data_IF_235735891450
#
_entry.id   IF_235735891450
#
_cell.length_a   1.000
_cell.length_b   1.000
_cell.length_c   1.000
_cell.angle_alpha   90.00
_cell.angle_beta   90.00
_cell.angle_gamma   90.00
#
_symmetry.space_group_name_H-M   'P 1'
#
loop_
_entity.id
_entity.type
_entity.pdbx_description
1 polymer ?
#
# COMPACT_ATOMS: atom_id res chain seq x y z
N UNK A 1 -3.05 22.70 6.22
CA UNK A 1 -2.94 21.37 7.13
C UNK A 1 -1.97 19.98 6.25
N UNK A 2 -0.93 19.89 7.60
CA UNK A 2 0.17 18.36 6.43
C UNK A 2 -0.38 16.98 6.81
N UNK A 3 -0.02 16.03 6.08
CA UNK A 3 -0.40 14.89 6.54
C UNK A 3 -0.28 14.71 7.63
N UNK A 4 0.86 14.89 8.48
CA UNK A 4 1.11 14.28 9.61
C UNK A 4 0.35 15.08 11.01
N UNK A 5 -0.60 16.20 10.57
CA UNK A 5 -1.17 16.69 11.18
C UNK A 5 -2.52 15.96 11.34
N UNK A 6 -3.22 15.90 9.80
CA UNK A 6 -4.22 15.09 9.33
C UNK A 6 -4.09 13.80 10.13
N UNK A 7 -3.08 12.78 9.78
CA UNK A 7 -3.41 11.49 9.97
C UNK A 7 -2.83 11.23 12.33
N UNK A 8 -2.93 12.61 12.78
CA UNK A 8 -2.20 12.57 14.46
C UNK A 8 -3.69 12.78 14.55
N UNK A 9 -4.74 13.77 13.78
CA UNK A 9 -6.19 13.82 14.44
C UNK A 9 -6.83 12.81 14.03
N UNK A 10 -6.87 12.00 12.76
CA UNK A 10 -7.55 10.71 12.89
C UNK A 10 -7.32 9.32 14.12
N UNK A 11 -6.09 9.72 14.44
CA UNK A 11 -5.50 8.50 15.83
C UNK A 11 -6.31 9.34 17.29
N UNK A 12 -6.70 10.15 17.34
CA UNK A 12 -7.18 11.12 18.64
C UNK A 12 -8.77 11.27 18.14
N UNK A 13 -9.47 10.44 17.20
CA UNK A 13 -10.88 10.70 17.35
C UNK A 13 -10.89 9.34 17.88
N UNK A 14 -12.11 9.36 19.16
CA UNK A 14 -12.68 8.43 19.94
C UNK A 14 -13.62 7.64 19.65
N UNK A 15 -14.49 8.37 19.28
CA UNK A 15 -16.04 7.84 19.17
C UNK A 15 -16.48 7.09 17.60
N UNK A 16 -15.93 6.73 16.75
CA UNK A 16 -16.58 6.24 15.54
C UNK A 16 -16.76 4.87 15.68
N UNK A 17 -18.07 4.70 15.35
CA UNK A 17 -18.58 2.97 14.75
C UNK A 17 -18.37 3.08 13.12
N UNK A 18 -17.01 1.97 13.02
CA UNK A 18 -17.28 1.71 11.34
C UNK A 18 -17.99 0.60 11.23
N UNK A 19 -18.62 0.80 10.06
CA UNK A 19 -19.13 0.10 9.15
C UNK A 19 -18.37 -1.13 8.98
N UNK A 20 -19.02 -2.35 8.56
CA UNK A 20 -18.21 -3.58 8.31
C UNK A 20 -17.22 -3.45 6.71
N UNK A 21 -16.43 -3.37 6.38
CA UNK A 21 -15.59 -3.37 5.41
C UNK A 21 -15.80 -4.99 4.13
N UNK A 22 -15.11 -5.09 3.55
CA UNK A 22 -15.13 -6.18 2.31
C UNK A 22 -14.50 -7.15 3.30
N UNK A 23 -15.10 -8.30 3.09
CA UNK A 23 -14.80 -9.66 3.94
C UNK A 23 -13.44 -10.30 3.22
N UNK A 24 -13.18 -9.89 1.69
CA UNK A 24 -12.12 -10.52 1.32
C UNK A 24 -11.06 -9.94 1.17
N UNK A 25 -11.29 -8.30 1.99
CA UNK A 25 -9.71 -7.92 2.14
C UNK A 25 -9.35 -7.97 3.31
N UNK A 26 -7.97 -7.70 3.21
CA UNK A 26 -7.04 -7.66 4.77
C UNK A 26 -6.20 -6.35 4.54
N UNK A 27 -6.39 -5.60 5.65
CA UNK A 27 -5.73 -4.38 5.77
C UNK A 27 -4.22 -4.90 5.93
N UNK A 28 -2.80 -4.67 5.52
CA UNK A 28 -1.77 -4.65 6.27
C UNK A 28 -0.72 -3.58 6.00
N UNK A 29 0.00 -3.28 7.32
CA UNK A 29 1.10 -2.34 7.02
C UNK A 29 2.04 -2.49 8.09
N UNK A 30 3.62 -2.23 7.21
CA UNK A 30 4.46 -2.73 7.54
C UNK A 30 5.39 -1.40 8.55
N UNK A 31 5.29 -1.73 9.79
CA UNK A 31 6.32 -0.42 10.81
C UNK A 31 7.72 -0.69 11.28
N UNK A 32 8.66 -0.56 10.76
CA UNK A 32 9.66 -1.01 11.24
C UNK A 32 10.82 0.24 11.56
N UNK A 33 10.52 0.90 12.53
CA UNK A 33 11.34 1.49 13.34
C UNK A 33 12.37 1.58 14.45
N UNK A 34 13.14 2.68 14.97
CA UNK A 34 14.31 2.38 15.77
C UNK A 34 13.21 2.63 17.29
N UNK A 35 13.65 2.16 18.46
CA UNK A 35 13.24 2.72 19.81
C UNK A 35 12.32 3.66 20.00
N UNK A 36 13.65 4.89 19.47
CA UNK A 36 13.65 6.03 19.97
C UNK A 36 11.83 6.60 19.58
N UNK A 37 12.14 6.44 18.15
CA UNK A 37 11.01 7.22 16.95
C UNK A 37 9.71 6.54 16.65
N UNK A 38 9.64 4.99 17.71
CA UNK A 38 8.89 3.86 17.56
C UNK A 38 7.38 4.33 17.75
N UNK A 39 7.30 4.65 19.01
CA UNK A 39 5.86 5.22 19.37
C UNK A 39 5.44 6.66 19.09
N UNK A 40 6.16 7.16 18.77
CA UNK A 40 6.11 8.96 18.10
C UNK A 40 5.52 8.50 16.73
N UNK A 41 5.96 7.79 16.17
CA UNK A 41 5.68 7.67 14.29
C UNK A 41 4.57 6.69 13.93
N UNK A 42 4.27 5.64 15.38
CA UNK A 42 3.34 4.91 15.47
C UNK A 42 1.60 5.77 15.30
N UNK A 43 1.72 6.82 16.36
CA UNK A 43 0.52 7.37 15.64
C UNK A 43 -0.05 7.81 14.49
N UNK A 44 0.92 8.32 13.25
CA UNK A 44 0.70 8.61 12.24
C UNK A 44 0.12 7.08 11.30
N UNK A 45 0.73 6.38 11.72
CA UNK A 45 -0.09 4.93 10.88
C UNK A 45 -0.94 4.33 11.80
N UNK A 46 -1.48 4.73 13.10
CA UNK A 46 -2.53 4.26 13.92
C UNK A 46 -4.13 5.23 12.64
N UNK A 47 -3.38 6.46 12.59
CA UNK A 47 -4.51 7.40 12.32
C UNK A 47 -4.91 6.63 10.21
N UNK A 48 -3.70 6.15 9.46
CA UNK A 48 -3.61 5.70 8.52
C UNK A 48 -4.88 4.64 7.91
N UNK A 49 -4.23 3.33 9.44
CA UNK A 49 -5.48 2.78 9.43
C UNK A 49 -6.75 3.04 9.72
N UNK A 50 -6.86 4.36 10.90
CA UNK A 50 -8.36 4.54 11.07
C UNK A 50 -8.98 5.18 10.16
N UNK A 51 -8.70 6.22 9.25
CA UNK A 51 -8.48 6.26 8.18
C UNK A 51 -9.24 5.55 7.00
N UNK A 52 -7.84 4.25 6.81
CA UNK A 52 -8.88 3.38 6.26
C UNK A 52 -9.95 2.79 6.75
N UNK A 53 -10.53 2.26 7.66
CA UNK A 53 -11.58 1.49 8.07
C UNK A 53 -12.84 3.22 7.68
N UNK A 54 -12.63 3.89 8.40
CA UNK A 54 -13.31 5.62 7.70
C UNK A 54 -14.26 5.55 6.31
N UNK A 55 -13.39 5.63 5.64
CA UNK A 55 -13.59 4.93 4.16
C UNK A 55 -13.74 3.67 3.18
N UNK A 56 -13.15 2.73 4.00
CA UNK A 56 -13.41 1.51 3.08
C UNK A 56 -13.90 0.66 3.86
N UNK A 57 -14.73 0.93 5.39
CA UNK A 57 -14.97 -0.13 6.24
C UNK A 57 -14.05 -0.65 7.02
N UNK A 58 -14.73 -0.96 8.14
CA UNK A 58 -13.88 -2.21 9.37
C UNK A 58 -13.22 -3.76 8.57
N UNK A 59 -12.16 -3.28 8.62
CA UNK A 59 -11.60 -4.84 7.56
C UNK A 59 -10.46 -5.52 8.76
N UNK A 60 -10.19 -6.69 9.01
CA UNK A 60 -9.35 -7.06 9.58
C UNK A 60 -7.92 -6.94 9.25
N UNK A 61 -6.56 -6.36 10.48
CA UNK A 61 -6.18 -5.68 9.80
C UNK A 61 -4.55 -6.40 10.87
N UNK A 62 -3.53 -6.18 9.62
CA UNK A 62 -2.47 -6.77 10.31
C UNK A 62 -1.23 -5.61 10.20
N UNK A 63 -0.54 -5.86 10.95
CA UNK A 63 0.77 -4.48 11.40
C UNK A 63 1.65 -5.45 11.77
N UNK A 64 2.91 -5.82 10.71
CA UNK A 64 3.60 -6.35 10.03
C UNK A 64 5.65 -5.65 10.51
N UNK A 65 5.97 -5.57 12.20
CA UNK A 65 6.60 -5.07 12.49
C UNK A 65 7.77 -5.58 12.94
N UNK A 66 9.10 -4.88 13.20
CA UNK A 66 10.42 -5.16 13.78
C UNK A 66 10.15 -5.69 15.48
N UNK A 67 9.47 -4.81 16.19
CA UNK A 67 9.05 -4.62 18.10
C UNK A 67 7.69 -4.27 17.89
N UNK A 68 7.47 -4.29 19.42
CA UNK A 68 6.26 -3.96 19.76
C UNK A 68 6.33 -2.65 20.85
N UNK A 69 5.97 -1.83 20.41
CA UNK A 69 6.14 -0.12 21.08
C UNK A 69 4.62 0.09 22.09
N UNK A 70 4.72 0.84 22.79
CA UNK A 70 3.63 0.83 23.93
C UNK A 70 2.28 1.47 23.25
N UNK A 71 2.46 2.55 21.96
CA UNK A 71 1.66 3.34 21.40
C UNK A 71 0.97 2.47 20.38
N UNK A 72 1.76 0.87 19.98
CA UNK A 72 0.51 -0.41 19.31
C UNK A 72 0.18 -1.41 19.66
N UNK A 73 0.79 -1.38 21.38
CA UNK A 73 -0.04 -2.44 22.58
C UNK A 73 -1.22 -1.30 22.53
N UNK A 74 -1.21 -0.58 23.03
CA UNK A 74 -2.42 0.26 23.37
C UNK A 74 -2.99 0.71 22.42
N UNK A 75 -3.20 0.63 20.83
CA UNK A 75 -3.71 0.83 20.01
C UNK A 75 -4.58 -1.02 19.27
N UNK A 76 -3.84 -1.84 19.73
CA UNK A 76 -4.34 -2.90 19.70
C UNK A 76 -5.37 -3.46 20.59
N UNK A 77 -5.25 -3.34 21.90
CA UNK A 77 -5.99 -3.49 22.87
C UNK A 77 -7.48 -2.85 22.51
N UNK A 78 -7.33 -1.50 21.89
CA UNK A 78 -8.70 -0.67 21.51
C UNK A 78 -9.14 -1.12 20.20
N UNK A 79 -8.39 -2.10 19.39
CA UNK A 79 -8.94 -2.26 18.12
C UNK A 79 -9.05 -4.11 18.23
N UNK A 80 -9.58 -5.07 18.24
CA UNK A 80 -9.63 -5.96 18.42
C UNK A 80 -9.51 -6.66 17.26
N UNK A 81 -9.81 -5.95 15.82
CA UNK A 81 -9.42 -6.10 14.40
C UNK A 81 -7.95 -6.24 14.18
N UNK A 82 -7.38 -5.84 15.29
CA UNK A 82 -5.59 -5.51 14.90
C UNK A 82 -5.22 -6.56 14.92
N UNK A 83 -4.15 -7.31 14.14
CA UNK A 83 -3.51 -8.35 14.49
C UNK A 83 -1.69 -7.99 14.16
N UNK A 84 -1.23 -8.06 14.83
CA UNK A 84 0.34 -7.97 15.31
C UNK A 84 1.44 -8.73 14.84
N UNK A 85 2.05 -9.07 13.77
CA UNK A 85 2.75 -9.69 13.41
C UNK A 85 4.66 -9.16 13.88
N UNK A 86 5.08 -10.04 14.90
CA UNK A 86 6.46 -9.28 14.86
C UNK A 86 7.65 -10.22 13.80
N UNK A 87 7.82 -9.30 13.36
CA UNK A 87 9.20 -9.95 12.02
C UNK A 87 10.51 -9.32 12.36
N UNK A 88 11.47 -9.96 13.23
CA UNK A 88 12.59 -9.96 13.85
C UNK A 88 13.93 -9.21 12.76
N UNK A 89 13.61 -10.02 11.49
CA UNK A 89 14.63 -9.39 9.99
C UNK A 89 14.16 -8.29 9.78
N UNK A 90 13.30 -7.51 10.19
CA UNK A 90 12.77 -6.53 9.35
C UNK A 90 13.56 -5.21 10.46
N UNK A 91 14.70 -4.39 9.82
CA UNK A 91 16.07 -3.25 9.64
C UNK A 91 14.96 -1.92 10.26
N UNK A 92 14.95 -1.45 10.92
CA UNK A 92 14.77 -0.43 11.71
C UNK A 92 14.90 0.99 9.88
N UNK A 93 13.82 1.49 9.45
CA UNK A 93 14.02 1.89 8.35
C UNK A 93 14.73 1.78 7.01
N UNK A 94 15.44 0.18 6.94
CA UNK A 94 15.73 -0.31 6.02
C UNK A 94 14.76 -0.94 4.96
N UNK A 95 14.72 -0.43 4.00
CA UNK A 95 13.25 -0.66 2.91
C UNK A 95 13.69 -2.36 2.15
N UNK A 96 15.55 -2.36 2.22
CA UNK A 96 15.60 -3.79 1.80
C UNK A 96 15.06 -4.98 2.55
N UNK A 97 15.38 -5.06 3.62
CA UNK A 97 14.87 -6.20 4.50
C UNK A 97 13.41 -6.13 4.46
N UNK A 98 12.44 -4.82 4.22
CA UNK A 98 11.02 -4.69 4.14
C UNK A 98 10.33 -5.79 2.59
N UNK A 99 11.48 -5.04 1.76
CA UNK A 99 10.97 -5.57 0.18
C UNK A 99 11.07 -6.93 0.03
N UNK A 100 12.32 -7.42 1.16
CA UNK A 100 12.85 -9.27 0.59
C UNK A 100 11.52 -9.73 1.87
N UNK A 101 11.29 -9.85 2.90
CA UNK A 101 9.78 -10.20 3.19
C UNK A 101 8.22 -9.53 2.81
N UNK A 102 8.09 -8.81 1.84
CA UNK A 102 7.35 -8.54 1.38
C UNK A 102 6.87 -9.77 -0.19
N UNK A 103 8.28 -9.63 -0.89
CA UNK A 103 8.23 -10.38 -1.88
C UNK A 103 8.15 -12.02 -1.39
N UNK A 104 8.74 -12.37 -0.72
CA UNK A 104 8.73 -13.96 -0.01
C UNK A 104 7.57 -14.38 0.86
N UNK A 105 6.92 -13.89 1.48
CA UNK A 105 6.16 -14.04 2.58
C UNK A 105 4.81 -13.35 2.38
N UNK A 106 4.99 -11.84 1.56
CA UNK A 106 3.57 -10.69 2.04
C UNK A 106 1.95 -11.95 1.77
N UNK A 107 2.13 -12.97 0.65
CA UNK A 107 1.06 -13.37 0.37
C UNK A 107 0.26 -14.55 1.51
N UNK A 108 1.73 -15.02 2.83
CA UNK A 108 0.98 -16.09 3.78
C UNK A 108 0.80 -15.29 5.42
N UNK A 109 0.94 -13.48 4.85
CA UNK A 109 0.84 -12.49 6.21
C UNK A 109 -1.15 -12.59 6.80
N UNK A 110 -1.54 -13.09 5.47
CA UNK A 110 -3.26 -12.62 5.52
C UNK A 110 -3.90 -14.15 4.64
N UNK A 111 -4.92 -14.25 5.06
CA UNK A 111 -6.03 -15.25 4.58
C UNK A 111 -7.10 -14.91 3.70
N UNK A 112 -7.34 -13.82 3.36
CA UNK A 112 -8.09 -12.91 2.35
C UNK A 112 -7.98 -12.80 0.85
N UNK A 113 -8.53 -13.16 0.14
CA UNK A 113 -8.29 -12.89 -1.22
C UNK A 113 -7.22 -11.77 -1.58
N UNK A 114 -7.70 -10.28 -1.11
CA UNK A 114 -6.81 -9.42 -1.32
C UNK A 114 -6.12 -9.12 0.19
N UNK A 115 -5.35 -8.41 -0.14
CA UNK A 115 -4.29 -7.28 0.84
C UNK A 115 -4.78 -6.04 0.34
N UNK A 116 -5.02 -4.81 1.23
CA UNK A 116 -4.42 -3.57 1.39
C UNK A 116 -3.43 -3.26 2.04
N UNK A 117 -2.40 -2.76 1.11
CA UNK A 117 -1.22 -2.06 1.99
C UNK A 117 -1.44 -0.98 2.09
N UNK A 118 -1.16 -0.30 3.34
CA UNK A 118 -1.33 1.22 3.64
C UNK A 118 -0.06 1.52 4.59
N UNK A 119 0.06 2.78 4.58
CA UNK A 119 1.23 3.46 5.14
C UNK A 119 0.98 4.74 6.04
N UNK A 120 2.31 4.84 6.67
CA UNK A 120 1.44 6.45 7.44
C UNK A 120 1.37 7.50 6.27
N UNK A 121 2.03 7.05 5.36
CA UNK A 121 2.16 8.31 3.93
C UNK A 121 1.33 7.57 3.17
N UNK A 122 0.25 6.45 2.88
CA UNK A 122 -0.13 6.52 1.75
C UNK A 122 -1.75 5.33 2.28
N UNK A 123 -2.87 5.75 2.28
CA UNK A 123 -4.14 5.05 2.46
C UNK A 123 -5.48 6.37 2.03
N UNK A 124 -6.77 5.05 2.24
CA UNK A 124 -7.77 6.02 0.70
C UNK A 124 -8.16 7.44 1.96
N UNK A 125 -8.71 7.87 0.81
CA UNK A 125 -9.26 9.13 0.73
C UNK A 125 -10.98 9.23 1.06
N UNK A 126 -11.27 8.35 0.01
CA UNK A 126 -12.43 8.08 -0.06
C UNK A 126 -13.35 6.56 -0.18
N UNK A 127 -14.83 6.45 -0.21
CA UNK A 127 -14.70 5.02 0.28
C UNK A 127 -15.07 4.53 -1.39
N UNK A 128 -15.11 3.42 -1.86
CA UNK A 128 -15.74 2.40 -2.98
C UNK A 128 -14.12 2.06 -3.54
N UNK A 129 -13.89 0.89 -2.72
CA UNK A 129 -12.45 -0.47 -2.43
C UNK A 129 -13.41 -1.46 -3.18
N UNK A 130 -14.72 -1.74 -3.33
CA UNK A 130 -15.17 -2.79 -3.91
C UNK A 130 -14.99 -3.48 -5.54
N UNK A 131 -15.35 -1.54 -5.90
CA UNK A 131 -15.03 -2.46 -7.34
C UNK A 131 -13.52 -2.24 -7.88
N UNK A 132 -12.94 -1.80 -7.38
CA UNK A 132 -11.65 -2.52 -7.70
C UNK A 132 -11.21 -4.03 -7.31
N UNK A 133 -11.67 -4.55 -5.72
CA UNK A 133 -11.33 -6.06 -5.54
C UNK A 133 -12.50 -6.76 -6.52
N UNK A 134 -13.31 -6.44 -7.02
CA UNK A 134 -14.14 -6.86 -8.63
C UNK A 134 -13.70 -7.22 -9.69
N UNK A 135 -12.34 -6.32 -10.07
CA UNK A 135 -11.65 -6.16 -11.27
C UNK A 135 -10.59 -7.37 -11.44
N UNK A 136 -10.76 -8.12 -9.84
CA UNK A 136 -9.82 -8.94 -10.24
C UNK A 136 -8.08 -8.74 -10.38
N UNK A 137 -8.03 -7.72 -10.36
CA UNK A 137 -6.39 -7.58 -11.03
C UNK A 137 -5.27 -8.40 -9.70
N UNK A 138 -3.96 -8.65 -9.89
CA UNK A 138 -2.84 -8.46 -8.95
C UNK A 138 -2.27 -7.89 -8.21
N UNK A 139 -2.07 -6.82 -8.87
CA UNK A 139 -1.67 -5.55 -8.41
C UNK A 139 -2.55 -4.16 -8.80
N UNK A 140 -2.97 -3.19 -8.06
CA UNK A 140 -3.32 -2.14 -8.50
C UNK A 140 -2.41 -1.38 -7.71
N UNK A 141 -1.98 -0.59 -8.06
CA UNK A 141 -0.68 0.70 -7.55
C UNK A 141 -1.39 2.22 -7.88
N UNK A 142 -0.39 3.30 -6.92
CA UNK A 142 -0.09 4.71 -7.97
C UNK A 142 0.79 4.32 -9.19
N UNK A 143 0.11 4.55 -9.87
CA UNK A 143 0.81 4.80 -11.80
C UNK A 143 1.96 5.38 -11.41
N UNK A 144 3.53 5.81 -11.75
CA UNK A 144 4.75 6.71 -11.37
C UNK A 144 4.74 6.22 -12.91
N UNK A 145 5.35 7.85 -13.18
CA UNK A 145 6.02 8.35 -14.73
C UNK A 145 7.73 8.40 -14.44
N UNK A 146 7.89 7.63 -13.76
CA UNK A 146 9.90 7.78 -14.00
C UNK A 146 9.98 7.65 -15.59
N UNK A 147 10.69 8.22 -16.35
CA UNK A 147 11.55 8.25 -17.60
C UNK A 147 11.20 6.71 -18.12
N UNK A 148 9.99 6.17 -18.28
CA UNK A 148 9.54 5.18 -18.68
C UNK A 148 10.59 4.62 -19.95
N UNK A 149 11.79 3.81 -20.04
CA UNK A 149 12.24 3.31 -20.67
C UNK A 149 11.79 2.12 -21.50
N UNK A 150 10.96 2.09 -21.29
CA UNK A 150 9.55 1.24 -22.22
C UNK A 150 9.88 2.26 -23.64
N UNK A 151 9.45 1.77 -24.68
CA UNK A 151 8.86 2.19 -26.21
C UNK A 151 7.62 2.82 -25.55
N UNK A 152 7.37 4.17 -25.88
CA UNK A 152 5.88 4.68 -25.46
C UNK A 152 4.87 4.57 -25.76
N UNK A 153 5.22 3.02 -27.02
CA UNK A 153 4.29 2.41 -28.24
C UNK A 153 3.69 1.02 -27.05
N UNK A 154 4.63 0.52 -26.39
CA UNK A 154 4.51 -0.47 -25.62
C UNK A 154 3.21 -0.15 -24.61
N UNK A 155 4.14 0.80 -23.68
CA UNK A 155 3.34 1.35 -22.76
C UNK A 155 1.81 1.10 -22.90
N UNK A 156 1.48 2.16 -24.06
CA UNK A 156 0.41 2.54 -24.61
C UNK A 156 -0.52 1.49 -25.08
N UNK A 157 0.39 0.12 -25.66
CA UNK A 157 -0.36 -1.26 -26.67
C UNK A 157 -0.75 -1.94 -24.97
N UNK A 158 0.02 -1.88 -24.70
CA UNK A 158 -0.26 -3.15 -22.76
C UNK A 158 -1.01 -2.21 -22.02
N UNK A 159 -1.18 -0.84 -22.15
CA UNK A 159 -1.99 -0.02 -21.25
C UNK A 159 -1.91 0.04 -19.67
N UNK A 160 -0.30 -0.20 -19.43
CA UNK A 160 1.06 -0.84 -18.15
C UNK A 160 1.63 0.29 -17.98
N UNK A 161 1.57 0.87 -16.85
CA UNK A 161 3.35 1.07 -16.07
C UNK A 161 3.53 0.90 -14.83
N UNK A 162 4.85 0.82 -14.71
CA UNK A 162 5.30 0.97 -13.50
C UNK A 162 3.99 1.58 -11.99
N UNK A 163 3.88 0.77 -10.97
CA UNK A 163 3.01 1.21 -9.92
C UNK A 163 3.93 1.04 -8.68
N UNK A 164 3.62 1.98 -7.57
CA UNK A 164 4.28 2.15 -6.29
C UNK A 164 2.99 1.41 -5.74
N UNK A 165 4.06 0.82 -4.49
CA UNK A 165 3.21 0.15 -3.80
C UNK A 165 2.75 0.31 -2.55
N UNK A 166 2.97 1.54 -1.88
CA UNK A 166 3.07 1.98 -0.54
C UNK A 166 1.79 2.32 -0.17
N UNK A 167 0.85 2.48 -0.92
CA UNK A 167 -0.72 2.63 -1.05
C UNK A 167 -1.57 1.51 -2.11
N UNK A 168 -1.58 0.46 -2.09
CA UNK A 168 -1.69 -0.99 -3.18
C UNK A 168 -2.90 -2.09 -2.72
N UNK A 169 -3.48 -2.62 -3.86
CA UNK A 169 -4.31 -3.55 -3.81
C UNK A 169 -3.90 -4.60 -4.44
N UNK A 170 -3.39 -5.78 -3.67
CA UNK A 170 -2.78 -7.08 -3.77
C UNK A 170 -3.48 -8.22 -3.76
N UNK A 171 -3.96 -9.40 -5.02
CA UNK A 171 -4.04 -10.33 -4.87
C UNK A 171 -3.61 -10.80 -4.04
N UNK A 172 -4.11 -12.42 -3.33
CA UNK A 172 -3.18 -13.39 -2.53
C UNK A 172 -2.52 -13.71 -3.66
N UNK A 173 -3.69 -14.61 -4.41
CA UNK A 173 -3.00 -15.40 -5.53
C UNK A 173 -1.41 -14.87 -6.32
N UNK A 174 -1.63 -13.34 -6.63
CA UNK A 174 -0.56 -12.77 -7.28
C UNK A 174 1.26 -12.46 -6.24
N UNK A 175 0.29 -12.52 -4.91
CA UNK A 175 1.45 -12.54 -4.27
C UNK A 175 2.09 -14.10 -3.94
N UNK A 176 1.62 -14.87 -4.05
CA UNK A 176 2.03 -16.35 -4.14
C UNK A 176 2.84 -16.44 -5.27
N UNK A 177 2.47 -16.16 -6.53
CA UNK A 177 2.95 -16.35 -7.90
C UNK A 177 4.17 -15.53 -7.81
N UNK A 178 4.52 -14.59 -6.96
CA UNK A 178 6.21 -13.59 -7.05
C UNK A 178 6.70 -14.07 -5.64
N UNK A 179 6.07 -14.48 -4.81
CA UNK A 179 6.79 -15.50 -3.84
C UNK A 179 7.53 -16.34 -4.09
N UNK A 180 6.66 -17.18 -5.20
CA UNK A 180 6.97 -18.72 -5.60
C UNK A 180 9.04 -18.40 -6.68
N UNK A 181 8.56 -17.10 -7.36
CA UNK A 181 9.59 -16.98 -8.33
C UNK A 181 10.42 -16.25 -7.87
N UNK A 182 10.38 -15.59 -6.65
CA UNK A 182 11.68 -15.07 -5.61
C UNK A 182 11.98 -15.65 -5.04
N UNK A 183 11.79 -16.96 -4.21
CA UNK A 183 12.17 -17.93 -3.27
C UNK A 183 13.07 -18.96 -4.45
N UNK A 184 12.31 -19.13 -5.53
CA UNK A 184 13.41 -19.60 -6.99
C UNK A 184 14.84 -19.34 -7.18
N UNK A 185 14.76 -17.89 -7.42
CA UNK A 185 15.73 -17.52 -8.40
C UNK A 185 16.31 -16.38 -7.89
N UNK A 186 15.66 -15.64 -6.79
CA UNK A 186 16.40 -14.68 -5.53
C UNK A 186 17.09 -14.76 -4.34
N UNK A 187 16.08 -16.15 -3.61
CA UNK A 187 16.58 -16.36 -2.49
C UNK A 187 18.10 -16.35 -1.85
N UNK A 188 19.04 -15.72 -1.52
CA UNK A 188 19.98 -15.59 -0.71
C UNK A 188 20.87 -14.71 -2.08
N UNK A 189 20.14 -14.50 -2.42
CA UNK A 189 21.01 -13.73 -3.63
C UNK A 189 21.26 -11.95 -2.62
N UNK A 190 22.40 -11.32 -3.29
CA UNK A 190 22.47 -9.76 -2.52
C UNK A 190 21.27 -8.74 -3.19
N UNK A 191 20.70 -8.29 -2.08
CA UNK A 191 19.26 -7.37 -2.70
C UNK A 191 20.34 -6.02 -3.85
N UNK A 192 19.62 -5.77 -4.83
CA UNK A 192 19.56 -5.15 -5.49
C UNK A 192 18.35 -3.95 -5.32
N UNK A 193 18.72 -2.70 -5.70
CA UNK A 193 17.47 -1.80 -5.50
C UNK A 193 16.57 -1.92 -6.74
N UNK A 194 16.70 -3.01 -7.68
CA UNK A 194 15.46 -3.21 -9.08
C UNK A 194 14.51 -4.18 -7.81
N UNK A 195 15.01 -4.93 -6.67
CA UNK A 195 14.26 -5.77 -6.03
C UNK A 195 13.51 -5.22 -5.01
N UNK A 196 13.35 -3.90 -5.03
CA UNK A 196 12.36 -2.91 -4.17
C UNK A 196 10.87 -3.51 -4.28
N UNK A 197 9.90 -4.03 -4.30
CA UNK A 197 9.05 -4.93 -4.29
C UNK A 197 8.27 -4.22 -5.14
N UNK A 198 7.12 -3.15 -4.92
CA UNK A 198 6.98 -3.13 -6.22
C UNK A 198 7.49 -2.23 -7.79
N UNK A 199 8.81 -2.48 -7.39
CA UNK A 199 9.79 -2.34 -8.53
C UNK A 199 9.75 -3.72 -9.08
N UNK A 200 10.13 -4.26 -8.62
CA UNK A 200 10.02 -5.85 -9.13
C UNK A 200 9.01 -6.74 -9.64
N UNK A 201 7.06 -6.51 -9.05
CA UNK A 201 6.22 -6.54 -9.66
C UNK A 201 5.96 -5.84 -11.01
N UNK A 202 6.62 -4.55 -10.62
CA UNK A 202 5.72 -4.38 -11.71
C UNK A 202 6.72 -2.86 -13.21
N UNK A 203 7.91 -3.45 -12.82
CA UNK A 203 9.46 -3.45 -13.67
C UNK A 203 9.96 -4.49 -13.74
N UNK A 204 10.75 -5.06 -12.47
CA UNK A 204 11.58 -6.06 -12.75
C UNK A 204 11.09 -6.97 -13.67
N UNK A 205 10.07 -7.60 -13.16
CA UNK A 205 9.10 -8.77 -13.73
C UNK A 205 8.82 -8.42 -15.30
N UNK A 206 8.35 -7.43 -15.69
CA UNK A 206 7.87 -7.50 -16.91
C UNK A 206 8.90 -7.73 -17.93
N UNK A 207 10.18 -6.73 -17.46
CA UNK A 207 11.45 -6.76 -18.59
C UNK A 207 12.17 -7.85 -18.44
N UNK A 208 12.45 -8.71 -17.64
CA UNK A 208 13.23 -9.74 -17.36
C UNK A 208 12.77 -11.30 -17.34
N UNK A 209 11.38 -11.34 -16.90
CA UNK A 209 11.20 -13.01 -16.53
C UNK A 209 9.13 -12.64 -17.01
N UNK A 210 9.23 -12.47 -18.71
CA UNK A 210 7.85 -12.45 -18.80
C UNK A 210 6.87 -13.30 -18.55
N UNK A 211 7.37 -14.35 -18.80
CA UNK A 211 6.74 -15.76 -18.39
C UNK A 211 5.94 -16.15 -16.98
N UNK A 212 7.20 -15.81 -16.01
CA UNK A 212 6.24 -14.86 -14.73
C UNK A 212 5.64 -14.22 -14.73
N UNK A 213 5.27 -12.94 -15.39
CA UNK A 213 4.41 -12.03 -15.36
C UNK A 213 3.46 -11.92 -15.96
N UNK A 214 3.25 -13.11 -17.11
CA UNK A 214 2.45 -13.34 -17.95
C UNK A 214 1.14 -14.28 -16.92
N UNK A 215 1.42 -14.62 -15.88
CA UNK A 215 0.79 -15.43 -15.03
C UNK A 215 0.33 -14.45 -13.99
N UNK A 216 0.63 -13.17 -13.95
CA UNK A 216 -0.30 -12.08 -13.31
C UNK A 216 -1.42 -11.39 -13.92
N UNK A 217 -2.19 -10.69 -13.48
CA UNK A 217 -3.44 -9.83 -14.22
C UNK A 217 -2.68 -8.56 -14.03
N UNK A 218 -2.02 -7.83 -14.84
CA UNK A 218 -1.79 -6.52 -14.42
C UNK A 218 -2.69 -5.34 -14.23
N UNK A 219 -3.06 -4.48 -13.57
CA UNK A 219 -3.77 -3.73 -13.97
C UNK A 219 -3.28 -2.28 -14.51
N UNK A 220 -4.42 -1.82 -15.43
CA UNK A 220 -4.19 -1.52 -16.46
C UNK A 220 -3.97 0.15 -15.55
N UNK A 221 -3.21 1.11 -16.27
CA UNK A 221 -2.78 2.42 -15.80
C UNK A 221 -3.65 3.50 -15.56
N UNK A 222 -4.96 3.23 -16.66
CA UNK A 222 -6.00 4.48 -16.32
C UNK A 222 -7.16 3.87 -15.31
N UNK A 223 -6.63 3.04 -14.85
CA UNK A 223 -7.51 2.36 -13.90
C UNK A 223 -6.87 2.18 -12.28
N UNK A 224 -5.50 1.89 -12.52
CA UNK A 224 -4.62 2.95 -11.32
C UNK A 224 -4.24 3.62 -10.65
N UNK A 225 -4.61 4.76 -11.98
CA UNK A 225 -4.61 6.13 -11.73
C UNK A 225 -6.49 6.82 -10.99
N UNK A 226 -6.88 5.99 -10.97
CA UNK A 226 -7.92 6.06 -10.61
C UNK A 226 -8.39 5.55 -8.95
N UNK A 227 -7.24 4.35 -8.65
CA UNK A 227 -7.06 4.06 -7.21
C UNK A 227 -6.03 4.63 -6.43
N UNK A 228 -4.62 5.15 -7.17
CA UNK A 228 -4.19 6.03 -5.83
C UNK A 228 -3.25 6.75 -6.95
N UNK A 229 -2.96 7.78 -6.26
CA UNK A 229 -1.87 8.90 -6.97
C UNK A 229 -0.46 8.81 -6.27
N UNK A 230 0.30 9.01 -6.95
CA UNK A 230 2.01 9.27 -6.14
C UNK A 230 2.77 10.59 -6.12
N UNK A 231 1.90 11.35 -6.93
CA UNK A 231 2.71 12.85 -7.33
C UNK A 231 3.24 12.78 -8.29
N UNK A 232 3.74 11.82 -8.85
CA UNK A 232 4.69 11.72 -10.34
C UNK A 232 3.61 11.50 -11.52
N UNK A 233 2.59 11.07 -11.04
CA UNK A 233 1.60 10.62 -12.47
C UNK A 233 1.17 12.12 -12.46
N UNK A 234 0.83 12.56 -13.87
CA UNK A 234 -0.40 13.76 -13.98
C UNK A 234 -1.62 13.62 -13.52
N UNK A 235 -2.19 14.59 -12.36
CA UNK A 235 -3.58 14.30 -11.92
C UNK A 235 -4.32 15.02 -12.79
N UNK A 236 -5.27 13.91 -13.33
CA UNK A 236 -6.50 14.29 -14.10
C UNK A 236 -8.12 14.12 -12.91
N UNK A 237 -8.03 15.75 -12.61
CA UNK A 237 -9.29 16.56 -12.12
C UNK A 237 -10.54 15.26 -12.57
N UNK A 238 -10.49 15.91 -13.88
CA UNK A 238 -11.66 15.57 -14.45
C UNK A 238 -12.09 14.19 -14.05
N UNK A 239 -11.55 13.29 -13.81
CA UNK A 239 -11.52 12.00 -13.50
C UNK A 239 -11.95 11.52 -11.89
N UNK A 240 -11.71 12.91 -11.14
CA UNK A 240 -12.54 12.79 -10.06
C UNK A 240 -11.55 12.43 -8.79
N UNK A 241 -11.60 12.55 -7.60
CA UNK A 241 -10.40 12.15 -6.43
C UNK A 241 -10.34 10.93 -6.50
N UNK A 242 -9.42 10.48 -6.79
CA UNK A 242 -8.45 8.57 -6.98
C UNK A 242 -8.95 8.16 -5.09
N UNK A 243 -9.36 6.98 -5.27
CA UNK A 243 -9.50 6.22 -4.01
C UNK A 243 -8.60 6.64 -2.74
N UNK A 244 -7.21 6.54 -3.15
CA UNK A 244 -6.00 7.16 -2.15
C UNK A 244 -4.95 7.77 -2.53
N UNK A 245 -3.73 8.29 -1.63
CA UNK A 245 -2.79 8.18 -2.50
C UNK A 245 -1.32 7.15 -1.70
N UNK A 246 -0.17 7.75 -2.30
CA UNK A 246 0.97 7.46 -1.69
C UNK A 246 1.68 8.85 -1.48
N UNK A 247 2.53 9.16 -0.46
CA UNK A 247 3.32 9.98 -0.30
C UNK A 247 3.25 11.62 0.19
N UNK A 248 3.45 12.30 0.94
CA UNK A 248 2.55 13.97 1.14
C UNK A 248 2.89 14.48 -0.09
N UNK A 249 3.42 14.41 -1.04
CA UNK A 249 3.78 15.00 -2.28
C UNK A 249 2.36 15.27 -2.71
N UNK A 250 1.72 14.02 -3.01
CA UNK A 250 0.56 13.12 -3.39
C UNK A 250 -0.55 14.05 -2.68
N UNK A 251 -0.72 13.60 -1.27
CA UNK A 251 -1.58 14.43 -0.20
C UNK A 251 -1.89 15.95 -0.66
N UNK A 252 -0.84 16.83 -0.77
CA UNK A 252 -0.53 18.14 -0.93
C UNK A 252 -1.44 18.74 -2.50
N UNK A 253 -1.01 17.63 -3.60
CA UNK A 253 -1.63 17.74 -4.66
C UNK A 253 -3.04 17.52 -4.76
N UNK A 254 -3.69 16.68 -4.29
CA UNK A 254 -4.65 16.35 -3.73
C UNK A 254 -5.45 17.11 -3.22
N UNK A 255 -5.20 18.09 -1.81
CA UNK A 255 -5.91 18.66 -1.18
C UNK A 255 -6.02 19.87 -1.69
N UNK A 256 -4.58 20.70 -2.21
CA UNK A 256 -5.16 21.61 -3.20
C UNK A 256 -6.17 21.63 -4.21
N UNK A 257 -6.07 20.20 -5.23
CA UNK A 257 -7.16 20.00 -6.36
C UNK A 257 -8.53 19.83 -5.89
N UNK A 258 -8.55 19.33 -4.78
CA UNK A 258 -9.87 19.46 -4.37
C UNK A 258 -10.33 19.83 -3.02
N UNK A 259 -10.05 20.01 -2.37
CA UNK A 259 -9.84 21.23 -1.08
C UNK A 259 -10.00 20.46 0.04
N UNK A 260 -9.23 19.03 0.03
CA UNK A 260 -9.54 18.32 1.36
C UNK A 260 -8.94 19.13 2.69
N UNK A 261 -8.32 20.14 2.71
CA UNK A 261 -7.48 20.96 3.73
C UNK A 261 -9.14 21.69 4.62
N UNK A 262 -10.36 21.29 4.14
CA UNK A 262 -11.52 22.31 4.52
C UNK A 262 -12.63 21.18 5.39
N UNK A 263 -12.10 19.95 5.99
CA UNK A 263 -12.52 19.35 6.86
C UNK A 263 -12.72 20.29 8.20
N UNK A 264 -13.90 21.27 8.37
CA UNK A 264 -14.51 21.11 9.55
C UNK A 264 -15.47 20.17 9.89
N UNK A 265 -14.86 19.44 11.11
CA UNK A 265 -15.24 18.39 11.60
C UNK A 265 -17.13 18.64 12.23
#
# INVERSE_FOLDING_TARGET
MTLQDYTRRAAEDRGETFRDGPSAVTVLAYFFRDAASYDAKFVHLAGAILETWRHCGRMKTVVVTNRIGAALVKFAARCPWVEVQVEPSLVPGDIDSMSRDCLARLGERFATDYVLVVQDDGFPLRGGLEPFVALGYDFIGAPFCRDLWWPRLLTRLLRFAPMNGGFSLRSRRGCRVVADYWRRHYAGQPFRADFIEDNFYTNYLPRRHLGAWLRLRPCPCDIAARFSHDGSFPLNVRRGLPLGFHNARAFEALSRAFGLGGWHG
#
